data_IF_683978795101
#
_entry.id   IF_683978795101
#
_cell.length_a   1.000
_cell.length_b   1.000
_cell.length_c   1.000
_cell.angle_alpha   90.00
_cell.angle_beta   90.00
_cell.angle_gamma   90.00
#
_symmetry.space_group_name_H-M   'P 1'
#
loop_
_entity.id
_entity.type
_entity.pdbx_description
1 polymer ?
#
# COMPACT_ATOMS: atom_id res chain seq x y z
N UNK A 1 -11.04 15.48 3.16
CA UNK A 1 -12.00 14.30 2.03
C UNK A 1 -10.72 13.54 0.96
N UNK A 2 -10.31 15.08 0.07
CA UNK A 2 -9.41 14.65 -0.94
C UNK A 2 -7.86 13.72 -0.18
N UNK A 3 -7.14 14.15 1.04
CA UNK A 3 -6.78 13.11 1.39
C UNK A 3 -6.60 11.85 1.57
N UNK A 4 -8.20 11.57 2.34
CA UNK A 4 -8.55 10.22 2.19
C UNK A 4 -8.84 9.48 0.97
N UNK A 5 -9.49 10.23 -0.09
CA UNK A 5 -9.57 9.44 -1.27
C UNK A 5 -7.89 9.27 -1.80
N UNK A 6 -7.70 9.71 -2.18
CA UNK A 6 -5.78 9.88 -2.32
C UNK A 6 -4.89 8.29 -1.68
N UNK A 7 -5.16 8.43 -0.44
CA UNK A 7 -5.06 7.30 0.85
C UNK A 7 -5.66 5.98 0.11
N UNK A 8 -6.77 5.91 -0.54
CA UNK A 8 -7.83 4.96 -0.71
C UNK A 8 -7.59 4.34 -2.23
N UNK A 9 -6.84 5.63 -2.95
CA UNK A 9 -6.31 5.02 -4.29
C UNK A 9 -4.92 4.15 -4.28
N UNK A 10 -4.08 4.47 -3.37
CA UNK A 10 -2.75 4.32 -3.08
C UNK A 10 -2.53 2.90 -2.39
N UNK A 11 -3.80 2.46 -1.40
CA UNK A 11 -4.18 1.30 -1.57
C UNK A 11 -4.95 0.11 -2.59
N UNK A 12 -5.65 0.69 -2.98
CA UNK A 12 -6.15 0.00 -4.01
C UNK A 12 -5.28 -0.27 -5.21
N UNK A 13 -4.32 0.43 -5.30
CA UNK A 13 -3.62 0.14 -6.48
C UNK A 13 -2.72 -0.42 -5.81
N UNK A 14 -1.95 -0.84 -4.75
CA UNK A 14 -1.25 -1.70 -4.17
C UNK A 14 -1.78 -2.97 -4.08
N UNK A 15 -3.43 -3.17 -3.69
CA UNK A 15 -3.81 -4.40 -3.71
C UNK A 15 -3.84 -5.06 -5.63
N UNK A 16 -4.29 -3.92 -5.99
CA UNK A 16 -3.89 -4.49 -7.60
C UNK A 16 -2.49 -4.74 -7.94
N UNK A 17 -1.37 -4.48 -7.89
CA UNK A 17 -0.16 -4.78 -7.75
C UNK A 17 0.20 -5.98 -7.02
N UNK A 18 -0.23 -6.23 -6.11
CA UNK A 18 -0.03 -8.09 -5.09
C UNK A 18 -0.87 -8.66 -6.02
N UNK A 19 -1.99 -8.72 -6.32
CA UNK A 19 -2.74 -9.72 -7.32
C UNK A 19 -2.08 -9.91 -8.33
N UNK A 20 -1.89 -8.91 -9.52
CA UNK A 20 -1.26 -8.90 -10.59
C UNK A 20 0.24 -9.58 -10.18
N UNK A 21 0.90 -9.63 -9.66
CA UNK A 21 2.00 -10.13 -9.28
C UNK A 21 1.81 -11.50 -8.73
N UNK A 22 0.60 -12.19 -8.66
CA UNK A 22 0.19 -13.48 -8.48
C UNK A 22 0.17 -14.34 -9.07
N UNK A 23 -0.70 -13.22 -10.55
CA UNK A 23 -1.17 -13.81 -11.60
C UNK A 23 0.43 -13.94 -12.41
N UNK A 24 1.25 -13.19 -12.36
CA UNK A 24 2.68 -13.35 -13.11
C UNK A 24 3.53 -14.45 -12.67
N UNK A 25 3.30 -15.82 -13.18
CA UNK A 25 4.06 -16.64 -12.55
C UNK A 25 5.59 -16.43 -13.86
N UNK A 26 5.43 -16.46 -14.39
CA UNK A 26 6.56 -15.95 -15.07
C UNK A 26 7.35 -16.25 -15.22
N UNK A 27 8.41 -14.89 -14.36
CA UNK A 27 9.54 -14.29 -13.75
C UNK A 27 9.51 -14.30 -12.04
N UNK A 28 10.18 -15.03 -11.22
CA UNK A 28 9.66 -14.95 -10.05
C UNK A 28 10.50 -13.42 -9.29
N UNK A 29 11.46 -13.04 -9.86
CA UNK A 29 12.35 -12.21 -9.21
C UNK A 29 11.49 -10.42 -9.69
N UNK A 30 10.41 -10.61 -10.80
CA UNK A 30 9.45 -9.59 -10.87
C UNK A 30 8.56 -9.50 -10.01
N UNK A 31 7.76 -10.78 -9.68
CA UNK A 31 6.77 -11.10 -8.59
C UNK A 31 7.56 -10.58 -7.05
N UNK A 32 8.34 -11.21 -6.64
CA UNK A 32 8.75 -10.25 -5.54
C UNK A 32 8.88 -8.82 -5.89
N UNK A 33 9.62 -7.96 -6.65
CA UNK A 33 9.84 -6.87 -6.41
C UNK A 33 8.36 -6.00 -6.31
N UNK A 34 7.17 -6.55 -7.49
CA UNK A 34 5.66 -5.95 -7.61
C UNK A 34 5.01 -6.34 -6.06
N UNK A 35 5.43 -7.13 -5.53
CA UNK A 35 5.15 -7.63 -4.17
C UNK A 35 5.18 -7.02 -3.12
N UNK A 36 6.86 -6.57 -2.82
CA UNK A 36 7.41 -5.99 -2.16
C UNK A 36 6.59 -4.37 -2.67
N UNK A 37 6.98 -3.84 -3.77
CA UNK A 37 6.07 -2.12 -4.29
C UNK A 37 4.54 -2.53 -3.59
N UNK A 38 3.94 -3.14 -3.79
CA UNK A 38 2.48 -3.19 -3.52
C UNK A 38 2.11 -3.57 -2.28
N UNK A 39 2.76 -3.89 -1.18
CA UNK A 39 3.01 -4.33 0.04
C UNK A 39 3.53 -2.82 0.70
N UNK A 40 4.29 -2.47 0.09
CA UNK A 40 4.58 -0.90 0.26
C UNK A 40 3.81 0.36 0.42
N UNK A 41 2.81 -0.04 -0.84
CA UNK A 41 1.73 1.28 -1.19
C UNK A 41 0.75 0.89 -0.34
N UNK A 42 -0.15 -0.26 0.10
CA UNK A 42 -0.96 -0.91 1.00
C UNK A 42 -0.47 -0.07 2.43
N UNK A 43 0.83 -0.34 2.71
CA UNK A 43 0.98 -0.11 4.00
C UNK A 43 1.36 1.34 4.46
N UNK A 44 1.58 2.13 3.54
CA UNK A 44 1.72 3.82 3.55
C UNK A 44 0.29 4.34 4.13
N UNK A 45 -0.87 3.86 3.88
CA UNK A 45 -2.12 4.70 4.28
C UNK A 45 -2.34 4.02 5.77
N UNK A 46 -1.81 2.85 5.94
CA UNK A 46 -2.13 2.59 7.57
C UNK A 46 -1.03 3.06 8.82
N UNK A 47 0.32 3.48 8.48
CA UNK A 47 1.06 4.30 8.86
C UNK A 47 0.90 5.53 8.78
N UNK A 48 0.22 6.15 7.97
CA UNK A 48 -0.18 7.52 8.06
C UNK A 48 -1.13 7.39 8.69
N UNK A 49 -2.32 6.66 8.80
CA UNK A 49 -3.53 6.95 10.24
C UNK A 49 -2.45 6.56 11.39
N UNK A 50 -1.78 5.60 11.27
CA UNK A 50 -1.24 5.39 12.87
C UNK A 50 -0.47 6.50 13.86
N UNK A 51 0.42 7.51 12.38
CA UNK A 51 0.84 9.09 13.03
C UNK A 51 0.04 9.78 13.58
N UNK A 52 -1.05 9.63 12.55
CA UNK A 52 -2.24 10.43 13.17
C UNK A 52 -2.78 10.06 14.21
N UNK A 53 -2.78 9.13 14.76
CA UNK A 53 -3.57 8.99 16.06
C UNK A 53 -2.20 8.57 17.14
N UNK A 54 -1.09 8.87 17.01
CA UNK A 54 0.14 9.24 17.70
C UNK A 54 -0.10 10.58 18.38
N UNK A 55 -0.33 11.61 17.14
CA UNK A 55 0.14 13.17 16.87
C UNK A 55 -1.47 13.55 18.50
N UNK A 56 -2.42 13.16 17.51
CA UNK A 56 -3.58 13.22 18.76
C UNK A 56 -3.43 12.74 20.07
N UNK A 57 -2.62 11.60 20.20
CA UNK A 57 -2.63 10.99 21.86
C UNK A 57 -1.69 12.03 22.33
N UNK A 58 -0.55 12.89 21.69
CA UNK A 58 0.65 13.76 22.11
C UNK A 58 0.13 15.09 22.16
N UNK A 59 -1.07 15.41 22.02
CA UNK A 59 -1.53 16.89 22.09
C UNK A 59 -2.81 16.88 22.78
#
# INVERSE_FOLDING_TARGET
MFLLIVLLILFLVGVLLCSLSFLMKKQPSWQIVSLILGGLLTASPFLLAAYLLWLMKTI
#
